data_IF_330808177301
#
_entry.id   IF_330808177301
#
_cell.length_a   1.000
_cell.length_b   1.000
_cell.length_c   1.000
_cell.angle_alpha   90.00
_cell.angle_beta   90.00
_cell.angle_gamma   90.00
#
_symmetry.space_group_name_H-M   'P 1'
#
loop_
_entity.id
_entity.type
_entity.pdbx_description
1 polymer ?
#
# COMPACT_ATOMS: atom_id res chain seq x y z
N UNK A 1 -18.99 -24.91 -51.28
CA UNK A 1 -19.45 -23.30 -51.27
C UNK A 1 -19.25 -22.14 -50.83
N UNK A 2 -18.85 -21.44 -51.77
CA UNK A 2 -18.15 -20.09 -51.76
C UNK A 2 -19.01 -19.22 -51.37
N UNK A 3 -18.55 -18.30 -49.92
CA UNK A 3 -19.53 -17.08 -49.37
C UNK A 3 -18.66 -15.90 -50.13
N UNK A 4 -19.40 -15.37 -50.67
CA UNK A 4 -19.27 -14.20 -51.63
C UNK A 4 -18.92 -12.68 -50.34
N UNK A 5 -17.94 -11.73 -51.00
CA UNK A 5 -17.79 -10.65 -49.92
C UNK A 5 -18.97 -10.06 -48.95
N UNK A 6 -19.21 -9.89 -47.93
CA UNK A 6 -20.44 -9.25 -47.56
C UNK A 6 -19.75 -7.63 -47.87
N UNK A 7 -19.70 -6.89 -48.66
CA UNK A 7 -19.93 -5.06 -48.63
C UNK A 7 -20.50 -4.73 -47.73
N UNK A 8 -19.75 -4.03 -47.08
CA UNK A 8 -20.37 -3.16 -45.19
C UNK A 8 -20.14 -1.89 -46.12
N UNK A 9 -21.07 -0.96 -46.05
CA UNK A 9 -21.64 0.14 -46.05
C UNK A 9 -20.56 0.78 -45.06
N UNK A 10 -20.01 1.73 -45.29
CA UNK A 10 -19.18 2.75 -44.47
C UNK A 10 -20.14 3.94 -43.96
N UNK A 11 -20.62 3.37 -42.98
CA UNK A 11 -21.55 4.27 -41.84
C UNK A 11 -21.06 4.61 -40.26
N UNK A 12 -19.45 4.09 -40.78
CA UNK A 12 -19.04 4.99 -39.26
C UNK A 12 -19.05 6.26 -38.86
N UNK A 13 -20.07 6.87 -38.25
CA UNK A 13 -19.90 7.76 -37.31
C UNK A 13 -18.50 7.49 -36.14
N UNK A 14 -17.44 7.74 -36.45
CA UNK A 14 -16.50 7.47 -35.99
C UNK A 14 -16.47 8.51 -34.37
N UNK A 15 -16.86 7.91 -33.38
CA UNK A 15 -17.14 8.09 -32.38
C UNK A 15 -15.14 9.13 -31.74
N UNK A 16 -15.35 10.44 -32.15
CA UNK A 16 -14.07 11.07 -31.84
C UNK A 16 -13.70 11.20 -30.56
N UNK A 17 -13.04 10.32 -30.05
CA UNK A 17 -12.58 10.03 -28.72
C UNK A 17 -11.71 11.46 -27.85
N UNK A 18 -11.44 12.31 -28.94
CA UNK A 18 -9.99 13.31 -28.94
C UNK A 18 -10.66 14.37 -27.98
N UNK A 19 -12.37 14.27 -27.89
CA UNK A 19 -13.43 15.58 -27.16
C UNK A 19 -13.45 14.83 -25.56
N UNK A 20 -12.83 13.52 -24.96
CA UNK A 20 -12.85 13.13 -23.85
C UNK A 20 -12.39 13.23 -23.21
N UNK A 21 -12.71 14.80 -22.21
CA UNK A 21 -11.74 14.85 -21.54
C UNK A 21 -11.25 14.12 -20.02
N UNK A 22 -11.56 13.21 -19.85
CA UNK A 22 -11.27 12.21 -18.18
C UNK A 22 -10.79 10.86 -18.72
N UNK A 23 -10.14 9.88 -18.13
CA UNK A 23 -9.64 8.97 -17.95
C UNK A 23 -10.70 8.05 -17.82
N UNK A 24 -11.55 7.95 -16.91
CA UNK A 24 -13.10 7.19 -16.92
C UNK A 24 -13.89 7.27 -17.75
N UNK A 25 -14.02 8.73 -18.57
CA UNK A 25 -14.89 8.50 -19.67
C UNK A 25 -14.46 7.97 -20.99
N UNK A 26 -13.27 7.98 -20.83
CA UNK A 26 -12.42 7.22 -22.23
C UNK A 26 -12.23 5.77 -22.16
N UNK A 27 -12.26 5.33 -20.80
CA UNK A 27 -11.99 4.00 -20.69
C UNK A 27 -13.71 3.33 -21.01
N UNK A 28 -14.88 3.73 -20.24
CA UNK A 28 -15.91 3.91 -20.46
C UNK A 28 -16.32 4.11 -22.13
N UNK A 29 -15.97 5.00 -23.09
CA UNK A 29 -15.71 5.18 -24.31
C UNK A 29 -15.64 3.76 -25.07
N UNK A 30 -13.73 3.22 -24.69
CA UNK A 30 -13.68 2.11 -25.17
C UNK A 30 -14.38 1.14 -24.98
N UNK A 31 -15.23 0.71 -24.45
CA UNK A 31 -15.83 -0.43 -23.69
C UNK A 31 -17.29 -0.20 -24.64
N UNK A 32 -17.55 1.15 -24.66
CA UNK A 32 -18.96 1.59 -25.18
C UNK A 32 -18.86 0.90 -26.42
N UNK A 33 -17.45 1.30 -27.78
CA UNK A 33 -17.05 1.04 -28.44
C UNK A 33 -17.05 -0.23 -29.33
N UNK A 34 -16.77 -1.14 -28.09
CA UNK A 34 -16.25 -2.39 -28.21
C UNK A 34 -15.10 -2.42 -28.86
N UNK A 35 -14.15 -1.36 -28.52
CA UNK A 35 -12.51 -1.44 -28.99
C UNK A 35 -12.12 -2.04 -27.76
N UNK A 36 -12.66 -1.86 -26.60
CA UNK A 36 -11.92 -3.27 -25.15
C UNK A 36 -13.11 -3.79 -25.04
N UNK A 37 -12.98 -5.27 -24.89
CA UNK A 37 -14.15 -6.41 -23.98
C UNK A 37 -13.23 -6.14 -22.86
N UNK A 38 -14.03 -5.75 -21.78
CA UNK A 38 -13.25 -6.08 -20.23
C UNK A 38 -13.25 -7.64 -20.23
N UNK A 39 -12.20 -8.20 -19.64
CA UNK A 39 -12.61 -9.70 -19.00
C UNK A 39 -13.44 -10.03 -18.49
N UNK A 40 -14.36 -11.40 -18.65
CA UNK A 40 -15.29 -12.14 -17.85
C UNK A 40 -14.62 -12.28 -16.27
N UNK A 41 -15.99 -11.91 -15.40
CA UNK A 41 -15.39 -12.70 -14.50
C UNK A 41 -14.74 -14.18 -14.23
N UNK A 42 -15.38 -14.54 -15.09
CA UNK A 42 -14.95 -16.25 -15.36
C UNK A 42 -13.33 -16.46 -15.87
N UNK A 43 -13.37 -15.22 -16.73
CA UNK A 43 -11.11 -15.79 -17.19
C UNK A 43 -10.85 -14.71 -15.90
N UNK A 44 -11.32 -13.51 -15.24
CA UNK A 44 -10.57 -13.24 -14.05
C UNK A 44 -10.39 -14.30 -13.16
N UNK A 45 -11.08 -15.08 -12.63
CA UNK A 45 -11.18 -16.06 -12.04
C UNK A 45 -10.13 -17.20 -12.27
N UNK A 46 -10.33 -17.69 -13.58
CA UNK A 46 -9.07 -18.84 -14.28
C UNK A 46 -7.99 -18.33 -14.06
N UNK A 47 -7.47 -16.77 -13.96
CA UNK A 47 -6.30 -16.29 -13.71
C UNK A 47 -5.46 -15.93 -12.31
N UNK A 48 -6.78 -16.20 -11.54
CA UNK A 48 -6.69 -16.23 -10.11
C UNK A 48 -6.13 -17.72 -9.27
N UNK A 49 -6.78 -18.44 -9.70
CA UNK A 49 -6.62 -19.92 -9.20
C UNK A 49 -5.44 -20.44 -8.29
N UNK A 50 -4.35 -19.99 -9.25
CA UNK A 50 -2.90 -20.16 -8.53
C UNK A 50 -2.19 -19.61 -7.21
N UNK A 51 -3.29 -18.18 -7.42
CA UNK A 51 -3.20 -17.01 -6.20
C UNK A 51 -3.65 -17.24 -5.17
N UNK A 52 -5.12 -17.74 -4.82
CA UNK A 52 -5.89 -18.21 -4.30
C UNK A 52 -5.19 -19.09 -2.83
N UNK A 53 -4.39 -20.00 -3.82
CA UNK A 53 -3.80 -21.50 -3.10
C UNK A 53 -2.27 -20.76 -1.93
N UNK A 54 -1.57 -19.74 -2.93
CA UNK A 54 -0.49 -19.22 -2.64
C UNK A 54 -0.42 -17.97 -1.33
N UNK A 55 -2.23 -17.43 -1.45
CA UNK A 55 -2.51 -16.38 -0.25
C UNK A 55 -2.81 -17.05 0.59
N UNK A 56 -3.42 -18.03 0.74
CA UNK A 56 -4.37 -19.05 2.18
C UNK A 56 -2.78 -19.25 2.97
N UNK A 57 -2.02 -20.13 1.97
CA UNK A 57 -0.55 -20.74 2.74
C UNK A 57 0.37 -19.39 3.37
N UNK A 58 0.56 -18.58 2.71
CA UNK A 58 0.56 -16.93 3.14
C UNK A 58 0.02 -16.54 4.56
N UNK A 59 -1.15 -16.38 4.43
CA UNK A 59 -2.25 -16.23 5.50
C UNK A 59 -2.16 -17.14 6.65
N UNK A 60 -1.69 -18.17 6.36
CA UNK A 60 -1.77 -19.32 7.57
C UNK A 60 -0.53 -19.37 8.19
N UNK A 61 0.50 -18.89 7.19
CA UNK A 61 1.95 -19.11 7.99
C UNK A 61 2.02 -17.89 8.56
N UNK A 62 1.85 -16.64 8.60
CA UNK A 62 1.18 -15.57 8.71
C UNK A 62 0.56 -15.59 10.42
N UNK A 63 -0.69 -16.24 10.44
CA UNK A 63 -1.52 -16.22 11.31
C UNK A 63 -0.89 -17.54 12.76
N UNK A 64 0.22 -18.41 11.92
CA UNK A 64 0.73 -19.46 12.57
C UNK A 64 1.45 -18.62 13.04
N UNK A 65 2.33 -17.42 12.44
CA UNK A 65 3.71 -16.58 13.09
C UNK A 65 3.00 -15.89 14.70
N UNK A 66 2.08 -14.97 14.61
CA UNK A 66 0.98 -14.42 15.10
C UNK A 66 0.84 -15.42 16.50
N UNK A 67 0.27 -16.40 16.32
CA UNK A 67 -0.14 -17.70 17.51
C UNK A 67 0.99 -18.00 18.21
N UNK A 68 2.38 -18.14 17.59
CA UNK A 68 3.61 -18.89 18.40
C UNK A 68 3.82 -17.30 19.08
N UNK A 69 4.01 -15.52 18.51
CA UNK A 69 3.82 -14.84 19.75
C UNK A 69 3.65 -14.43 21.01
N UNK A 70 2.36 -14.82 20.80
CA UNK A 70 1.42 -15.21 21.76
C UNK A 70 1.61 -16.32 22.60
N UNK A 71 1.61 -17.08 22.39
CA UNK A 71 1.71 -18.38 23.21
C UNK A 71 3.21 -17.98 24.01
N UNK A 72 4.48 -17.72 23.40
CA UNK A 72 5.47 -17.28 23.90
C UNK A 72 5.23 -16.14 24.97
N UNK A 73 4.25 -15.17 24.90
CA UNK A 73 3.91 -14.31 25.63
C UNK A 73 3.32 -14.64 27.00
N UNK A 74 2.39 -16.07 26.83
CA UNK A 74 1.45 -16.38 27.43
C UNK A 74 2.05 -17.29 28.44
N UNK A 75 3.21 -18.28 27.66
CA UNK A 75 4.23 -18.90 28.68
C UNK A 75 5.11 -17.79 29.31
N UNK A 76 5.16 -16.50 29.40
CA UNK A 76 6.54 -16.10 30.15
C UNK A 76 7.40 -15.92 29.61
N UNK A 77 8.02 -16.15 28.07
CA UNK A 77 8.80 -16.56 27.28
C UNK A 77 9.53 -15.06 26.92
N UNK A 78 10.65 -15.14 26.68
CA UNK A 78 11.09 -13.67 25.94
C UNK A 78 11.03 -13.91 24.20
N UNK A 79 10.23 -12.41 23.89
CA UNK A 79 9.50 -12.20 22.77
C UNK A 79 11.26 -11.56 22.20
N UNK A 80 11.60 -11.65 21.23
CA UNK A 80 12.81 -10.56 20.56
C UNK A 80 12.35 -9.63 20.07
N UNK A 81 13.18 -8.26 20.07
CA UNK A 81 12.64 -7.00 19.18
C UNK A 81 12.60 -7.35 17.51
N UNK A 82 13.14 -8.65 17.23
CA UNK A 82 13.20 -8.72 16.13
C UNK A 82 11.76 -9.65 15.49
N UNK A 83 11.07 -10.53 16.75
CA UNK A 83 10.04 -10.95 16.29
C UNK A 83 9.06 -9.86 16.85
N UNK A 84 9.08 -9.12 17.97
CA UNK A 84 8.29 -7.82 17.37
C UNK A 84 8.83 -6.75 16.43
N UNK A 85 9.64 -6.50 15.73
CA UNK A 85 9.43 -5.80 14.19
C UNK A 85 8.37 -6.46 13.09
N UNK A 86 8.86 -7.90 13.06
CA UNK A 86 7.92 -8.53 12.32
C UNK A 86 6.92 -9.00 12.27
N UNK A 87 6.29 -8.83 13.62
CA UNK A 87 4.84 -8.56 14.41
C UNK A 87 3.85 -7.36 13.60
N UNK A 88 4.79 -6.16 14.33
CA UNK A 88 4.23 -4.76 13.25
C UNK A 88 4.59 -5.54 11.76
N UNK A 89 5.45 -5.67 10.96
CA UNK A 89 4.98 -5.67 9.49
C UNK A 89 3.83 -6.83 9.12
N UNK A 90 3.84 -8.07 9.60
CA UNK A 90 2.71 -9.18 9.95
C UNK A 90 1.20 -8.32 10.10
N UNK A 91 1.17 -7.69 11.05
CA UNK A 91 -0.43 -6.62 11.04
C UNK A 91 -0.62 -6.12 9.84
N UNK A 92 0.75 -5.29 9.36
CA UNK A 92 -0.20 -4.70 7.91
C UNK A 92 0.15 -5.49 6.94
N UNK A 93 0.89 -6.67 6.98
CA UNK A 93 0.66 -7.53 5.77
C UNK A 93 -0.76 -7.90 5.69
N UNK A 94 -1.28 -8.81 6.80
CA UNK A 94 -2.51 -8.99 6.73
C UNK A 94 -3.38 -8.21 6.77
N UNK A 95 -3.41 -6.96 6.96
CA UNK A 95 -4.41 -5.85 6.29
C UNK A 95 -4.85 -5.93 5.05
N UNK A 96 -3.52 -5.73 4.05
CA UNK A 96 -3.49 -5.43 2.76
C UNK A 96 -3.76 -7.17 2.02
N UNK A 97 -3.67 -7.98 2.55
CA UNK A 97 -4.15 -9.25 1.97
C UNK A 97 -5.48 -9.09 1.96
N UNK A 98 -5.90 -8.95 3.27
CA UNK A 98 -7.58 -8.71 3.45
C UNK A 98 -8.52 -7.62 2.51
N UNK A 99 -7.37 -6.52 2.24
CA UNK A 99 -8.25 -5.85 1.06
C UNK A 99 -7.20 -6.08 -0.33
N UNK A 100 -6.75 -6.77 -0.66
CA UNK A 100 -6.07 -7.00 -1.64
C UNK A 100 -6.81 -8.59 -2.78
N UNK A 101 -7.46 -9.09 -1.54
CA UNK A 101 -7.92 -10.61 -1.48
C UNK A 101 -8.90 -10.93 -2.88
N UNK A 102 -9.53 -9.85 -3.50
CA UNK A 102 -10.16 -10.22 -5.11
C UNK A 102 -9.19 -9.31 -6.07
N UNK A 103 -8.08 -9.10 -5.74
CA UNK A 103 -6.99 -8.26 -6.47
C UNK A 103 -5.96 -10.04 -7.28
N UNK A 104 -6.29 -9.74 -8.35
CA UNK A 104 -5.52 -10.91 -9.12
C UNK A 104 -4.22 -10.93 -8.94
N UNK A 105 -3.60 -11.56 -8.73
CA UNK A 105 -2.00 -11.73 -8.66
C UNK A 105 -1.43 -12.42 -9.71
N UNK A 106 -0.07 -12.50 -10.13
CA UNK A 106 0.59 -13.24 -10.94
C UNK A 106 -0.38 -13.24 -12.59
N UNK A 107 -0.78 -12.04 -13.36
CA UNK A 107 -1.47 -12.18 -14.52
C UNK A 107 0.15 -12.22 -15.62
N UNK A 108 0.28 -12.89 -16.23
CA UNK A 108 1.47 -12.86 -16.88
C UNK A 108 0.84 -12.26 -18.26
N UNK A 109 -0.28 -12.25 -18.41
CA UNK A 109 -0.38 -11.52 -20.25
C UNK A 109 -1.73 -10.07 -20.32
N UNK A 110 -0.98 -9.18 -20.18
CA UNK A 110 -1.88 -7.98 -20.37
C UNK A 110 -2.76 -7.83 -21.14
N UNK A 111 -4.00 -7.26 -20.92
CA UNK A 111 -4.93 -7.32 -21.92
C UNK A 111 -4.55 -6.01 -23.07
N UNK A 112 -4.73 -6.37 -24.13
CA UNK A 112 -4.13 -5.40 -25.13
C UNK A 112 -5.59 -4.64 -25.65
N UNK A 113 -5.34 -3.16 -26.03
CA UNK A 113 -6.25 -2.24 -26.58
C UNK A 113 -5.83 -1.90 -27.89
N UNK A 114 -6.44 -2.01 -28.43
CA UNK A 114 -6.45 -1.20 -30.46
C UNK A 114 -6.48 -0.24 -30.47
N UNK A 115 -5.64 0.70 -30.57
CA UNK A 115 -5.62 2.19 -30.67
C UNK A 115 -5.81 2.78 -32.44
N UNK A 116 -6.76 3.36 -32.40
CA UNK A 116 -6.65 3.72 -33.72
C UNK A 116 -5.57 4.98 -34.68
N UNK A 117 -5.25 5.62 -33.48
CA UNK A 117 -4.33 6.90 -33.71
C UNK A 117 -2.64 6.48 -33.27
N UNK A 118 -1.91 7.18 -34.11
CA UNK A 118 -0.66 7.24 -34.19
C UNK A 118 -0.11 7.49 -33.02
N UNK A 119 0.60 7.09 -31.65
CA UNK A 119 0.60 7.60 -30.38
C UNK A 119 1.76 8.60 -30.56
N UNK A 120 1.51 10.05 -29.41
CA UNK A 120 2.80 10.95 -29.63
C UNK A 120 3.22 10.48 -28.17
N UNK A 121 4.46 9.75 -28.63
CA UNK A 121 5.62 9.53 -27.57
C UNK A 121 6.02 11.16 -26.84
N UNK A 122 5.56 11.49 -25.77
CA UNK A 122 5.47 12.47 -25.11
C UNK A 122 6.82 12.12 -24.11
N UNK A 123 7.71 12.45 -24.45
CA UNK A 123 9.16 12.45 -23.27
C UNK A 123 8.58 13.38 -21.95
N UNK A 124 7.88 12.74 -21.16
CA UNK A 124 8.39 13.20 -19.71
C UNK A 124 9.60 13.69 -19.16
N UNK A 125 9.78 14.96 -18.09
CA UNK A 125 11.31 14.80 -18.01
C UNK A 125 10.74 14.66 -16.48
N UNK A 126 10.68 13.58 -15.29
CA UNK A 126 10.37 13.54 -13.96
C UNK A 126 10.96 15.40 -13.18
N UNK A 127 9.52 15.64 -12.86
CA UNK A 127 9.77 16.97 -11.77
C UNK A 127 9.91 16.13 -10.37
N UNK A 128 10.80 16.47 -9.32
CA UNK A 128 10.73 16.28 -7.79
C UNK A 128 9.46 16.52 -7.32
N UNK A 129 8.51 17.63 -7.87
CA UNK A 129 7.17 17.89 -7.47
C UNK A 129 6.32 16.61 -7.45
N UNK A 130 6.32 16.20 -8.40
CA UNK A 130 5.88 14.83 -9.19
C UNK A 130 6.01 13.63 -7.91
N UNK A 131 7.21 13.64 -7.17
CA UNK A 131 7.33 12.54 -6.20
C UNK A 131 6.45 12.66 -5.27
N UNK A 132 5.80 13.53 -4.52
CA UNK A 132 4.92 14.33 -3.91
C UNK A 132 3.94 13.90 -4.00
N UNK A 133 3.45 13.83 -5.68
CA UNK A 133 1.95 13.47 -5.72
C UNK A 133 2.06 11.49 -5.60
N UNK A 134 2.73 10.96 -6.31
CA UNK A 134 3.14 9.37 -5.97
C UNK A 134 3.19 9.12 -4.51
N UNK A 135 3.74 9.51 -3.31
CA UNK A 135 3.83 9.33 -2.57
C UNK A 135 2.23 9.41 -1.61
N UNK A 136 1.54 10.28 -2.42
CA UNK A 136 0.37 11.16 -1.22
C UNK A 136 -0.83 10.15 -2.18
N UNK A 137 -0.62 9.47 -3.26
CA UNK A 137 -1.56 8.58 -4.22
C UNK A 137 -2.45 9.60 -5.06
N UNK A 138 -1.80 11.19 -5.31
CA UNK A 138 -2.42 12.22 -5.86
C UNK A 138 -1.76 11.92 -7.37
N UNK A 139 -0.90 11.03 -7.71
CA UNK A 139 -0.53 10.91 -9.44
C UNK A 139 -1.38 10.90 -10.77
N UNK A 140 -2.62 10.58 -10.13
CA UNK A 140 -3.27 10.18 -10.96
C UNK A 140 -3.98 11.63 -11.92
N UNK A 141 -3.95 12.82 -11.53
CA UNK A 141 -3.85 14.03 -11.79
C UNK A 141 -3.19 14.37 -13.12
N UNK A 142 -2.22 13.77 -12.95
CA UNK A 142 -0.78 13.91 -14.03
C UNK A 142 -0.83 13.10 -15.16
N UNK A 143 -1.87 11.95 -15.17
CA UNK A 143 -1.58 10.56 -15.91
C UNK A 143 -3.29 10.62 -16.61
N UNK A 144 -2.14 10.83 -18.45
CA UNK A 144 -3.24 10.96 -19.49
C UNK A 144 -3.20 9.79 -19.83
N UNK A 145 -4.06 8.57 -19.95
CA UNK A 145 -3.71 7.34 -20.52
C UNK A 145 -3.89 7.02 -21.88
N UNK A 146 -4.21 7.70 -22.66
CA UNK A 146 -4.22 7.89 -24.19
C UNK A 146 -2.62 8.47 -24.16
N UNK A 147 -1.93 9.09 -23.43
CA UNK A 147 -0.52 9.50 -24.03
C UNK A 147 0.67 7.87 -23.40
N UNK A 148 -0.09 7.00 -22.39
CA UNK A 148 0.98 6.08 -22.02
C UNK A 148 0.58 4.40 -22.63
N UNK A 149 1.87 3.76 -23.26
CA UNK A 149 1.80 2.24 -23.38
C UNK A 149 1.30 1.28 -22.23
N UNK A 150 0.97 1.49 -20.85
CA UNK A 150 0.21 0.60 -20.47
C UNK A 150 -0.06 1.73 -18.80
N UNK A 151 -1.18 0.99 -18.52
CA UNK A 151 -1.94 1.48 -17.20
C UNK A 151 -0.70 2.03 -16.22
N UNK A 152 -0.62 2.90 -15.25
CA UNK A 152 0.35 3.48 -14.40
C UNK A 152 0.26 1.91 -13.04
N UNK A 153 0.92 1.82 -12.36
CA UNK A 153 1.37 0.79 -10.98
C UNK A 153 0.15 0.77 -10.11
N UNK A 154 0.09 1.91 -9.62
CA UNK A 154 -0.49 2.78 -9.15
C UNK A 154 -2.24 3.63 -9.53
N UNK A 155 -2.42 3.56 -10.71
CA UNK A 155 -3.56 4.21 -11.07
C UNK A 155 -4.72 3.59 -10.35
N UNK A 156 -5.79 5.00 -10.35
CA UNK A 156 -6.96 4.18 -9.10
C UNK A 156 -7.98 4.72 -10.00
N UNK A 157 -7.23 5.66 -10.61
CA UNK A 157 -8.90 7.00 -11.49
C UNK A 157 -9.38 7.83 -10.09
N UNK A 158 -8.99 7.79 -9.11
CA UNK A 158 -9.44 8.87 -8.11
C UNK A 158 -8.07 9.82 -7.76
N UNK A 159 -8.63 10.70 -8.13
CA UNK A 159 -8.22 12.07 -7.45
C UNK A 159 -9.10 12.92 -6.92
N UNK A 160 -8.20 13.76 -5.66
CA UNK A 160 -8.48 14.71 -4.82
C UNK A 160 -9.52 15.68 -5.12
N UNK A 161 -9.36 16.00 -6.26
CA UNK A 161 -10.11 17.01 -7.02
C UNK A 161 -12.22 16.53 -7.13
N UNK A 162 -12.13 15.21 -8.00
CA UNK A 162 -13.41 14.41 -7.93
C UNK A 162 -13.68 13.31 -6.74
N UNK A 163 -13.24 12.84 -6.00
CA UNK A 163 -13.27 12.32 -4.80
C UNK A 163 -12.86 12.38 -3.74
N UNK A 164 -13.28 12.48 -1.89
CA UNK A 164 -13.23 11.65 -0.99
C UNK A 164 -11.62 10.85 -0.72
N UNK A 165 -12.13 9.82 -1.68
CA UNK A 165 -11.56 8.43 -1.76
C UNK A 165 -10.05 8.76 -1.05
N UNK A 166 -9.04 9.23 -1.78
CA UNK A 166 -7.63 9.36 -1.57
C UNK A 166 -7.49 10.04 0.08
N UNK A 167 -8.41 11.32 0.07
CA UNK A 167 -8.37 12.06 1.81
C UNK A 167 -8.89 10.54 2.91
N UNK A 168 -9.74 9.49 2.53
CA UNK A 168 -10.21 8.23 2.78
C UNK A 168 -9.06 7.45 3.50
N UNK A 169 -7.91 7.08 2.34
CA UNK A 169 -6.78 6.09 1.99
C UNK A 169 -6.29 6.60 2.58
N UNK A 170 -5.58 8.38 2.27
CA UNK A 170 -4.41 8.57 3.64
C UNK A 170 -4.44 8.89 5.15
N UNK A 171 -5.98 8.61 5.47
CA UNK A 171 -6.42 8.73 7.26
C UNK A 171 -5.98 7.22 7.80
N UNK A 172 -6.60 6.36 6.34
CA UNK A 172 -6.31 4.84 6.50
C UNK A 172 -4.71 4.01 7.07
N UNK A 173 -4.40 4.60 5.70
CA UNK A 173 -2.47 4.25 5.65
C UNK A 173 -2.21 5.40 7.19
N UNK A 174 -2.51 6.32 7.94
CA UNK A 174 -1.77 7.12 8.98
C UNK A 174 -2.34 6.34 9.89
N UNK A 175 -3.54 5.85 10.04
CA UNK A 175 -4.49 4.92 11.04
C UNK A 175 -2.71 3.68 11.53
N UNK A 176 -3.04 3.22 9.97
CA UNK A 176 -2.32 1.74 9.65
C UNK A 176 -0.73 2.60 10.06
N UNK A 177 -0.20 3.31 10.16
CA UNK A 177 1.52 3.58 10.22
C UNK A 177 1.46 3.62 12.55
N UNK A 178 0.37 4.28 12.34
CA UNK A 178 0.05 4.48 14.23
C UNK A 178 -0.09 3.12 15.15
N UNK A 179 -0.49 2.35 14.24
CA UNK A 179 -0.94 0.60 14.99
C UNK A 179 0.62 0.23 14.85
N UNK A 180 1.17 0.16 13.58
CA UNK A 180 2.62 -0.33 13.49
C UNK A 180 3.52 0.20 14.52
N UNK A 181 3.46 1.87 14.78
CA UNK A 181 4.08 2.00 15.95
C UNK A 181 3.48 1.66 16.62
N UNK A 182 2.62 2.21 17.30
CA UNK A 182 2.21 1.08 18.83
C UNK A 182 2.58 -0.34 19.15
N UNK A 183 3.09 -1.37 17.79
CA UNK A 183 3.27 -2.34 18.61
C UNK A 183 5.03 -2.50 18.69
N UNK A 184 5.52 -1.57 18.49
CA UNK A 184 6.97 -1.38 18.60
C UNK A 184 6.99 -0.90 20.44
N UNK A 185 5.71 -0.27 20.73
CA UNK A 185 5.65 0.02 21.93
C UNK A 185 5.42 -1.10 23.33
N UNK A 186 5.05 -2.11 22.83
CA UNK A 186 5.07 -3.26 23.85
C UNK A 186 6.19 -4.39 24.06
N UNK A 187 7.46 -3.82 23.56
CA UNK A 187 8.58 -3.41 23.83
C UNK A 187 9.37 -2.50 24.69
N UNK A 188 8.49 -1.95 25.47
CA UNK A 188 8.91 -0.92 26.47
C UNK A 188 9.68 -1.49 27.45
N UNK A 189 9.69 -2.55 27.83
CA UNK A 189 10.36 -2.89 29.07
C UNK A 189 11.50 -3.67 29.16
N UNK A 190 11.94 -3.98 27.84
CA UNK A 190 12.85 -5.43 27.69
C UNK A 190 14.07 -4.72 27.48
N UNK A 191 15.26 -6.28 27.76
CA UNK A 191 16.60 -5.66 27.90
C UNK A 191 17.33 -5.18 26.81
N UNK A 192 18.52 -4.75 26.69
CA UNK A 192 19.00 -4.24 25.52
C UNK A 192 20.52 -4.39 25.85
N UNK A 193 21.32 -4.05 25.41
CA UNK A 193 22.64 -4.08 25.01
C UNK A 193 23.15 -3.05 25.88
N UNK A 194 22.81 -1.91 25.91
CA UNK A 194 22.86 -0.59 26.55
C UNK A 194 21.58 0.62 27.15
N UNK A 195 21.82 0.99 27.85
CA UNK A 195 20.58 1.97 28.50
C UNK A 195 20.30 3.08 26.91
N UNK A 196 21.17 3.34 26.43
CA UNK A 196 21.02 4.35 25.27
C UNK A 196 20.62 3.76 23.70
N UNK A 197 20.57 2.82 23.76
CA UNK A 197 19.95 1.52 22.70
C UNK A 197 18.46 1.47 23.11
N UNK A 198 18.06 1.45 24.46
CA UNK A 198 16.60 1.88 25.15
C UNK A 198 16.46 2.89 25.03
N UNK A 199 17.05 3.93 25.38
CA UNK A 199 16.38 4.84 25.31
C UNK A 199 16.02 5.31 23.46
N UNK A 200 16.77 4.95 22.69
CA UNK A 200 16.34 5.59 21.90
C UNK A 200 15.66 4.80 21.00
N UNK A 201 15.33 3.31 21.46
CA UNK A 201 14.05 2.19 20.85
C UNK A 201 12.54 3.08 21.65
N UNK A 202 12.98 3.03 22.87
CA UNK A 202 11.79 3.62 23.22
C UNK A 202 11.41 5.16 22.26
N UNK A 203 11.98 6.09 22.35
CA UNK A 203 11.90 7.38 21.70
C UNK A 203 11.70 7.17 20.47
N UNK A 204 12.19 6.42 19.47
CA UNK A 204 12.03 5.91 18.19
C UNK A 204 10.34 5.28 17.88
N UNK A 205 10.00 4.20 19.07
CA UNK A 205 8.73 3.69 18.99
C UNK A 205 7.61 5.02 19.32
N UNK A 206 7.81 5.47 20.63
CA UNK A 206 7.28 7.17 20.12
C UNK A 206 6.90 7.81 19.05
N UNK A 207 7.93 8.21 18.71
CA UNK A 207 8.12 8.81 17.30
C UNK A 207 7.45 8.13 15.90
N UNK A 208 7.68 7.02 15.72
CA UNK A 208 6.81 6.29 14.97
C UNK A 208 5.47 6.28 15.15
N UNK A 209 4.79 6.34 16.20
CA UNK A 209 3.47 6.44 16.79
C UNK A 209 3.01 7.59 16.54
N UNK A 210 3.20 8.76 17.21
CA UNK A 210 3.21 10.11 17.44
C UNK A 210 2.91 10.82 16.48
N UNK A 211 4.14 10.55 15.47
CA UNK A 211 4.25 11.83 14.25
C UNK A 211 3.32 11.49 13.23
N UNK A 212 2.06 10.03 13.11
CA UNK A 212 1.23 10.20 12.13
C UNK A 212 -0.21 11.03 12.59
N UNK A 213 -0.09 11.01 13.84
CA UNK A 213 -0.91 11.29 15.24
C UNK A 213 -1.53 13.23 14.04
N UNK A 214 -0.26 14.01 13.93
CA UNK A 214 -0.95 15.54 13.49
C UNK A 214 -0.77 15.47 12.43
N UNK A 215 -0.32 14.48 11.76
CA UNK A 215 -0.57 14.68 9.65
C UNK A 215 -2.02 14.13 9.54
N UNK A 216 -2.63 12.78 10.27
CA UNK A 216 -4.05 12.59 9.69
C UNK A 216 -4.92 13.87 10.63
N UNK A 217 -4.84 14.39 11.42
CA UNK A 217 -5.58 15.35 12.10
C UNK A 217 -5.08 16.50 11.22
N UNK A 218 -4.64 17.17 10.33
CA UNK A 218 -4.02 18.24 9.51
C UNK A 218 -4.61 17.39 7.99
N UNK A 219 -4.64 16.04 7.78
CA UNK A 219 -5.08 15.42 6.65
C UNK A 219 -6.97 16.21 6.52
N UNK A 220 -7.44 15.61 7.65
CA UNK A 220 -9.04 15.89 8.06
C UNK A 220 -9.06 16.93 8.00
N UNK A 221 -8.58 18.50 8.42
CA UNK A 221 -9.00 19.78 8.57
C UNK A 221 -8.45 20.73 7.18
N UNK A 222 -7.84 19.97 6.47
CA UNK A 222 -6.76 20.67 5.13
C UNK A 222 -6.51 19.77 4.22
N UNK A 223 -7.06 19.48 3.08
CA UNK A 223 -6.31 18.91 1.87
C UNK A 223 -4.94 19.31 1.86
N UNK A 224 -3.67 18.85 2.25
CA UNK A 224 -2.52 19.65 1.96
C UNK A 224 -1.77 19.99 1.14
N UNK A 225 -2.31 18.76 -0.49
CA UNK A 225 -2.39 19.06 -1.82
C UNK A 225 -3.35 19.52 -2.31
N UNK A 226 -3.99 19.98 -2.21
CA UNK A 226 -5.13 21.07 -2.92
C UNK A 226 -3.81 21.82 -3.41
N UNK A 227 -3.35 22.19 -4.19
CA UNK A 227 -2.38 23.10 -4.90
C UNK A 227 -2.93 24.41 -5.07
N UNK A 228 -3.93 24.91 -4.65
CA UNK A 228 -4.57 26.17 -4.77
C UNK A 228 -4.52 26.81 -3.35
N UNK A 229 -3.82 26.46 -2.35
CA UNK A 229 -3.94 27.20 -0.75
C UNK A 229 -2.51 27.43 -1.05
N UNK A 230 -2.40 29.11 -0.84
CA UNK A 230 -1.41 30.10 -0.81
C UNK A 230 -1.31 31.01 0.45
N UNK A 231 -1.86 30.01 1.22
CA UNK A 231 -2.22 30.80 3.07
C UNK A 231 -0.93 30.18 3.72
N UNK A 232 -0.64 31.44 4.31
CA UNK A 232 1.00 31.25 5.37
C UNK A 232 0.59 29.76 5.85
N UNK A 233 -1.12 29.50 6.91
CA UNK A 233 -1.57 28.04 7.28
C UNK A 233 -1.16 26.65 6.05
N UNK A 234 -0.98 27.03 4.93
CA UNK A 234 -1.00 26.11 4.32
C UNK A 234 0.88 25.86 3.87
N UNK A 235 1.40 26.70 3.64
CA UNK A 235 3.03 26.81 3.95
C UNK A 235 3.11 25.98 5.04
N UNK A 236 2.83 26.21 6.33
CA UNK A 236 3.26 25.51 7.85
C UNK A 236 2.74 24.31 7.77
N UNK A 237 1.79 24.03 7.81
CA UNK A 237 1.23 22.46 7.53
C UNK A 237 2.21 21.53 6.47
N UNK A 238 2.82 21.89 5.48
CA UNK A 238 3.77 21.27 4.19
C UNK A 238 4.39 21.30 5.27
N UNK A 239 5.54 22.12 5.47
CA UNK A 239 6.73 22.38 6.35
C UNK A 239 6.71 21.14 7.77
N UNK A 240 5.47 21.56 8.29
CA UNK A 240 5.06 20.13 9.73
C UNK A 240 5.05 18.70 9.04
N UNK A 241 4.31 18.66 8.13
CA UNK A 241 4.39 17.27 7.48
C UNK A 241 6.10 16.86 6.74
N UNK A 242 6.34 17.37 5.82
CA UNK A 242 8.00 17.54 5.50
C UNK A 242 9.07 16.91 6.83
N UNK A 243 8.98 17.94 7.68
CA UNK A 243 9.51 17.60 9.62
C UNK A 243 9.10 16.76 9.70
N UNK A 244 8.21 16.00 9.73
CA UNK A 244 7.62 14.56 10.05
C UNK A 244 7.78 13.47 9.55
N UNK A 245 8.14 13.99 8.21
CA UNK A 245 8.39 12.56 7.48
C UNK A 245 10.08 11.90 7.68
N UNK A 246 10.49 13.51 7.36
CA UNK A 246 12.12 13.34 7.70
C UNK A 246 12.71 13.00 8.99
N UNK A 247 11.79 13.06 10.45
CA UNK A 247 12.43 12.42 11.38
C UNK A 247 11.16 11.23 11.52
N UNK A 248 10.24 10.23 10.85
CA UNK A 248 10.36 9.48 10.71
C UNK A 248 10.72 8.21 9.92
N UNK A 249 11.39 8.54 9.28
CA UNK A 249 12.43 7.82 8.97
C UNK A 249 13.85 7.62 8.98
N UNK A 250 14.11 8.13 10.18
CA UNK A 250 15.61 7.73 10.78
C UNK A 250 15.11 7.20 11.88
N UNK A 251 13.87 7.77 12.71
CA UNK A 251 13.80 6.87 14.09
C UNK A 251 13.17 5.28 13.13
N UNK A 252 12.42 4.99 12.24
CA UNK A 252 12.32 3.26 11.69
C UNK A 252 13.71 2.67 11.26
N UNK A 253 14.49 3.63 10.83
CA UNK A 253 16.13 2.83 10.65
C UNK A 253 16.48 2.54 11.93
N UNK A 254 16.74 3.25 13.12
CA UNK A 254 17.22 2.83 14.19
C UNK A 254 16.49 1.46 14.96
N UNK A 255 15.13 1.93 15.20
CA UNK A 255 14.27 0.54 15.61
C UNK A 255 14.71 -0.53 14.45
N UNK A 256 15.02 -1.04 13.01
CA UNK A 256 15.53 -1.91 12.65
C UNK A 256 16.59 -2.41 13.41
N UNK A 257 17.83 -1.10 13.35
CA UNK A 257 18.89 -1.35 13.68
C UNK A 257 19.29 -2.10 15.07
N UNK A 258 18.52 -1.74 15.77
CA UNK A 258 18.23 -2.08 17.32
C UNK A 258 17.82 -3.45 17.53
N UNK A 259 16.77 -3.66 16.56
CA UNK A 259 16.24 -4.99 16.49
C UNK A 259 17.19 -6.35 16.12
N UNK A 260 18.11 -5.66 15.09
CA UNK A 260 19.56 -6.82 14.88
C UNK A 260 20.16 -6.47 16.21
N UNK A 261 21.07 -5.45 16.60
CA UNK A 261 21.90 -5.49 17.44
C UNK A 261 21.56 -6.09 18.55
N UNK A 262 20.34 -6.23 19.18
CA UNK A 262 19.51 -6.93 20.38
C UNK A 262 19.72 -8.44 20.34
N UNK A 263 20.12 -8.88 18.81
CA UNK A 263 19.92 -10.75 18.59
C UNK A 263 21.50 -10.91 19.46
N UNK A 264 22.15 -9.73 19.42
CA UNK A 264 23.96 -10.39 20.43
C UNK A 264 23.95 -10.52 21.72
N UNK A 265 22.77 -10.28 22.57
CA UNK A 265 22.39 -10.58 23.80
C UNK A 265 21.26 -10.82 24.00
N UNK A 266 20.85 -12.17 23.25
CA UNK A 266 19.37 -12.91 23.60
C UNK A 266 19.20 -13.55 24.79
N UNK A 267 18.01 -13.77 25.88
CA UNK A 267 17.98 -14.26 26.75
C UNK A 267 18.03 -15.80 26.68
N UNK A 268 18.19 -17.01 27.49
CA UNK A 268 17.77 -17.91 27.26
C UNK A 268 16.75 -18.59 26.48
N UNK A 269 15.56 -18.18 27.14
CA UNK A 269 14.35 -18.59 26.92
C UNK A 269 14.27 -18.11 25.36
N UNK A 270 14.51 -17.32 24.88
CA UNK A 270 14.45 -17.34 23.88
C UNK A 270 14.91 -17.89 22.06
N UNK A 271 15.22 -18.94 23.14
CA UNK A 271 16.22 -20.18 21.95
C UNK A 271 14.73 -21.31 22.52
N UNK A 272 14.22 -21.12 23.64
CA UNK A 272 12.69 -22.49 23.95
C UNK A 272 11.74 -22.13 23.17
N UNK A 273 10.81 -23.69 22.26
CA UNK A 273 10.06 -24.01 21.59
C UNK A 273 8.64 -23.92 22.63
N UNK A 274 7.54 -23.04 21.93
CA UNK A 274 6.44 -22.79 22.54
C UNK A 274 5.66 -24.29 22.94
N UNK A 275 5.89 -24.60 24.06
CA UNK A 275 5.13 -25.99 24.79
C UNK A 275 3.32 -25.94 24.60
N UNK A 276 3.20 -25.89 23.04
CA UNK A 276 1.57 -26.31 23.04
C UNK A 276 0.75 -27.33 23.75
N UNK A 277 1.22 -28.27 24.22
CA UNK A 277 0.41 -29.85 25.22
C UNK A 277 -0.06 -29.15 26.18
N UNK A 278 0.58 -27.89 26.85
CA UNK A 278 0.01 -26.94 27.98
C UNK A 278 -0.79 -26.18 27.65
N UNK A 279 -1.48 -26.11 26.61
CA UNK A 279 -2.60 -25.29 26.64
C UNK A 279 -3.94 -26.25 26.45
N UNK A 280 -3.57 -27.56 26.13
CA UNK A 280 -4.89 -28.97 26.03
C UNK A 280 -5.46 -28.98 27.54
N UNK A 281 -6.48 -28.97 27.83
CA UNK A 281 -6.85 -29.14 29.30
C UNK A 281 -6.53 -30.70 29.43
N UNK A 282 -5.69 -30.68 30.54
CA UNK A 282 -5.44 -31.95 31.13
C UNK A 282 -6.86 -32.24 31.68
N UNK A 283 -6.91 -33.80 31.74
CA UNK A 283 -8.41 -34.07 32.11
C UNK A 283 -7.88 -34.97 33.28
#
# INVERSE_FOLDING_TARGET
>A
MKRGPLSMASSSSWVDFTTIETGNQYILGLVKSRALVPPTTDELKDKSKGDTLSKTVAVVQTLWFVAQCIARRAQGMAITNLEIMTLAYTVITVAMYAAWWHKPLNVRCPVRVEGDAPRKKRTHHFEWTEAIDYITGNQDHDVQLHEHDRVPTFWSDCDSTRSQIPLRADIIALSVAMVFGAVHCTAWSYAFPSPTEKALWRASALAITAIPIPMAAAFAVFSPFATADTSISGHITMGCMALGGLLYVPARMVLLALSLSTLRNLPLSAFQTVQWTTFVPHI
#
